data_IF_214149551939
#
_entry.id   IF_214149551939
#
_cell.length_a   1.000
_cell.length_b   1.000
_cell.length_c   1.000
_cell.angle_alpha   90.00
_cell.angle_beta   90.00
_cell.angle_gamma   90.00
#
_symmetry.space_group_name_H-M   'P 1'
#
loop_
_entity.id
_entity.type
_entity.pdbx_description
1 polymer ?
#
# COMPACT_ATOMS: atom_id res chain seq x y z
N UNK A 1 -11.68 -0.35 0.77
CA UNK A 1 -12.21 -1.26 1.84
C UNK A 1 -11.86 -1.20 3.17
N UNK A 2 -12.79 -1.80 3.69
CA UNK A 2 -12.54 -1.78 4.89
C UNK A 2 -11.37 -1.24 5.70
N UNK A 3 -11.58 0.07 6.79
CA UNK A 3 -10.20 0.15 7.03
C UNK A 3 -10.07 -0.58 8.47
N UNK A 4 -8.81 -0.84 9.25
CA UNK A 4 -8.58 -1.41 10.56
C UNK A 4 -9.31 -2.54 10.73
N UNK A 5 -9.09 -3.59 9.83
CA UNK A 5 -10.11 -5.00 9.47
C UNK A 5 -8.98 -5.76 8.47
N UNK A 6 -9.00 -7.24 8.99
CA UNK A 6 -8.43 -8.27 7.93
C UNK A 6 -8.87 -8.85 6.63
N UNK A 7 -10.12 -8.26 7.14
CA UNK A 7 -10.94 -8.95 5.74
C UNK A 7 -10.84 -8.05 4.26
N UNK A 8 -10.29 -9.32 3.45
CA UNK A 8 -10.12 -8.97 2.41
C UNK A 8 -10.53 -9.01 0.90
N UNK A 9 -12.10 -9.73 1.17
CA UNK A 9 -12.78 -9.66 0.06
C UNK A 9 -13.61 -8.54 -0.36
N UNK A 10 -13.89 -8.66 -1.74
CA UNK A 10 -14.10 -7.81 -2.60
C UNK A 10 -13.46 -6.12 -2.16
N UNK A 11 -12.11 -6.53 -1.64
CA UNK A 11 -11.16 -5.22 -1.84
C UNK A 11 -10.78 -4.63 -3.39
N UNK A 12 -11.04 -3.29 -3.41
CA UNK A 12 -10.73 -2.72 -5.11
C UNK A 12 -9.44 -2.55 -5.33
N UNK A 13 -8.37 -2.76 -4.25
CA UNK A 13 -7.02 -2.60 -4.10
C UNK A 13 -6.54 -3.35 -5.10
N UNK A 14 -7.07 -4.72 -5.38
CA UNK A 14 -6.51 -5.25 -6.37
C UNK A 14 -6.79 -4.42 -7.60
N UNK A 15 -7.82 -4.09 -7.86
CA UNK A 15 -7.88 -3.18 -8.96
C UNK A 15 -6.53 -2.19 -9.41
N UNK A 16 -6.42 -1.87 -8.67
CA UNK A 16 -4.76 -0.69 -8.36
C UNK A 16 -3.36 -1.64 -9.11
N UNK A 17 -3.32 -2.96 -8.20
CA UNK A 17 -2.43 -3.52 -8.41
C UNK A 17 -2.23 -4.11 -9.52
N UNK A 18 -3.47 -4.55 -9.96
CA UNK A 18 -3.62 -5.27 -11.74
C UNK A 18 -3.26 -4.37 -12.52
N UNK A 19 -3.74 -3.20 -12.05
CA UNK A 19 -3.87 -1.75 -13.13
C UNK A 19 -2.20 -1.59 -13.43
N UNK A 20 -1.56 -2.02 -12.29
CA UNK A 20 -0.21 -1.05 -12.25
C UNK A 20 1.33 -2.30 -12.68
N UNK A 21 0.39 -3.79 -12.22
CA UNK A 21 1.66 -5.05 -13.11
C UNK A 21 1.03 -4.50 -14.59
N UNK A 22 0.03 -4.22 -15.09
CA UNK A 22 0.03 -4.13 -17.15
C UNK A 22 0.79 -3.66 -17.42
N UNK A 23 1.38 -2.44 -16.46
CA UNK A 23 2.76 -1.63 -16.92
C UNK A 23 3.62 -2.08 -16.77
N UNK A 24 3.79 -3.42 -16.45
CA UNK A 24 5.54 -3.89 -16.29
C UNK A 24 6.14 -3.71 -15.20
N UNK A 25 5.72 -3.04 -13.93
CA UNK A 25 6.19 -2.56 -13.03
C UNK A 25 6.19 -3.49 -11.52
N UNK A 26 7.27 -3.50 -10.57
CA UNK A 26 7.44 -4.27 -9.52
C UNK A 26 6.90 -3.39 -8.38
N UNK A 27 5.26 -4.35 -8.28
CA UNK A 27 4.78 -4.08 -6.89
C UNK A 27 4.55 -5.24 -5.62
N UNK A 28 4.91 -4.20 -4.44
CA UNK A 28 5.16 -4.99 -3.32
C UNK A 28 3.93 -4.17 -2.85
N UNK A 29 2.82 -5.43 -2.04
CA UNK A 29 1.60 -5.02 -1.31
C UNK A 29 2.08 -5.29 0.02
N UNK A 30 1.57 -4.24 0.55
CA UNK A 30 1.70 -4.02 2.31
C UNK A 30 0.47 -3.90 3.19
N UNK A 31 -0.01 -4.74 4.05
CA UNK A 31 -1.37 -4.68 4.84
C UNK A 31 -0.99 -5.24 5.95
N UNK A 32 -1.00 -4.23 7.24
CA UNK A 32 -0.41 -5.37 8.47
C UNK A 32 -1.72 -6.03 9.17
N UNK A 33 -3.19 -5.76 8.46
CA UNK A 33 -4.03 -6.59 9.39
C UNK A 33 -4.49 -7.80 8.27
N UNK A 34 -4.38 -7.61 7.11
CA UNK A 34 -4.03 -8.51 6.13
C UNK A 34 -3.26 -9.94 5.99
N UNK A 35 -4.09 -11.39 6.13
CA UNK A 35 -3.19 -12.25 5.98
C UNK A 35 -2.33 -12.40 4.84
N UNK A 36 -1.12 -13.22 4.63
CA UNK A 36 -0.79 -13.13 3.42
C UNK A 36 -1.11 -14.70 3.12
N UNK A 37 -1.32 -15.56 3.64
CA UNK A 37 -1.68 -16.77 2.88
C UNK A 37 -2.83 -16.91 2.43
N UNK A 38 -3.95 -15.93 3.14
CA UNK A 38 -5.21 -15.51 2.54
C UNK A 38 -5.28 -14.95 1.17
N UNK A 39 -4.34 -13.79 1.33
CA UNK A 39 -4.22 -12.56 -0.24
C UNK A 39 -3.50 -13.46 -1.32
N UNK A 40 -2.65 -14.93 -1.10
CA UNK A 40 -2.27 -15.39 -1.94
C UNK A 40 -3.38 -16.10 -2.24
N UNK A 41 -4.07 -17.08 -1.61
CA UNK A 41 -5.03 -17.71 -2.39
C UNK A 41 -6.28 -17.50 -2.57
N UNK A 42 -6.93 -16.27 -2.49
CA UNK A 42 -8.10 -15.44 -2.90
C UNK A 42 -7.50 -14.25 -4.26
N UNK A 43 -5.99 -14.38 -4.51
CA UNK A 43 -5.86 -12.78 -5.38
C UNK A 43 -4.56 -13.35 -5.92
N UNK A 44 -3.69 -14.17 -5.58
CA UNK A 44 -2.48 -14.50 -5.89
C UNK A 44 -1.20 -13.33 -6.27
N UNK A 45 -1.62 -13.14 -5.24
CA UNK A 45 -0.79 -11.96 -4.82
C UNK A 45 0.49 -12.47 -3.83
N UNK A 46 1.34 -12.03 -3.50
CA UNK A 46 2.42 -12.05 -2.80
C UNK A 46 2.03 -10.82 -1.60
N UNK A 47 1.99 -10.70 -0.13
CA UNK A 47 1.38 -10.01 0.70
C UNK A 47 2.72 -9.50 1.95
N UNK A 48 3.69 -8.47 1.65
CA UNK A 48 4.27 -8.28 3.07
C UNK A 48 3.68 -7.99 3.99
N UNK A 49 3.34 -8.75 5.45
CA UNK A 49 2.55 -8.60 6.73
C UNK A 49 3.66 -7.47 7.46
N UNK A 50 4.98 -7.90 7.63
CA UNK A 50 5.77 -6.60 8.66
C UNK A 50 6.53 -6.04 7.90
N UNK A 51 6.25 -4.30 8.16
CA UNK A 51 7.07 -3.18 7.75
C UNK A 51 8.54 -3.48 8.00
N UNK A 52 9.17 -4.29 8.41
CA UNK A 52 10.93 -4.54 8.48
C UNK A 52 10.98 -5.09 7.30
N UNK A 53 9.94 -5.52 6.16
CA UNK A 53 10.81 -6.25 5.06
C UNK A 53 10.59 -5.35 4.02
N UNK A 54 9.82 -4.13 4.14
CA UNK A 54 9.43 -3.45 2.86
C UNK A 54 11.28 -2.21 2.82
N UNK A 55 11.17 -2.11 1.42
CA UNK A 55 12.27 -1.46 1.28
C UNK A 55 12.34 0.00 1.40
N UNK A 56 13.24 0.85 1.17
CA UNK A 56 13.87 2.00 0.99
C UNK A 56 13.92 2.74 -0.16
N UNK A 57 13.73 2.42 -1.27
CA UNK A 57 13.84 2.96 -2.55
C UNK A 57 12.72 2.61 -3.76
N UNK A 58 11.28 2.68 -2.90
CA UNK A 58 10.14 2.78 -4.02
C UNK A 58 9.80 4.22 -4.85
N UNK A 59 9.44 4.32 -6.02
CA UNK A 59 9.48 5.07 -7.04
C UNK A 59 8.17 5.65 -7.02
N UNK A 60 7.64 4.74 -6.49
CA UNK A 60 5.99 5.04 -5.91
C UNK A 60 5.23 4.51 -4.75
N UNK A 61 4.66 5.05 -3.70
CA UNK A 61 3.98 4.67 -2.49
C UNK A 61 2.56 4.99 -2.70
N UNK A 62 1.12 4.41 -3.10
CA UNK A 62 0.35 4.15 -3.04
C UNK A 62 -0.73 4.16 -1.88
N UNK A 63 -0.94 5.08 -1.25
CA UNK A 63 -1.75 4.90 0.16
C UNK A 63 -3.14 4.30 -0.04
N UNK A 64 -3.59 3.17 -0.50
CA UNK A 64 -4.81 2.81 -0.93
C UNK A 64 -6.30 2.77 0.24
N UNK A 65 -5.52 2.23 1.89
CA UNK A 65 -6.24 2.36 2.20
C UNK A 65 -6.27 3.15 3.70
N UNK A 66 -7.00 3.38 4.51
CA UNK A 66 -6.92 4.41 5.64
C UNK A 66 -6.92 3.56 7.18
N UNK A 67 -5.01 2.78 7.30
CA UNK A 67 -4.59 2.18 8.44
C UNK A 67 -4.42 3.11 9.35
N UNK A 68 -4.65 3.19 10.27
CA UNK A 68 -4.14 3.85 11.76
C UNK A 68 -2.73 3.37 11.52
N UNK A 69 -2.16 2.59 11.43
CA UNK A 69 -0.68 2.43 11.44
C UNK A 69 0.07 2.88 10.64
N UNK A 70 -0.58 3.37 9.08
CA UNK A 70 0.51 4.05 8.81
C UNK A 70 0.60 5.60 9.30
N UNK A 71 -0.05 6.35 10.51
CA UNK A 71 -0.06 7.26 10.75
C UNK A 71 1.22 7.49 11.60
N UNK A 72 1.88 5.99 12.46
CA UNK A 72 2.89 5.90 13.21
C UNK A 72 4.38 5.98 12.17
N UNK A 73 4.19 5.24 11.18
CA UNK A 73 4.67 5.04 9.89
C UNK A 73 5.43 6.14 9.16
N UNK A 74 6.82 6.17 9.27
CA UNK A 74 7.41 6.52 8.63
C UNK A 74 7.96 6.96 7.04
N UNK A 75 6.29 6.97 6.27
CA UNK A 75 6.34 6.43 4.70
C UNK A 75 7.56 7.18 4.03
N UNK A 76 7.64 8.32 4.33
CA UNK A 76 8.92 9.27 3.26
C UNK A 76 10.40 8.55 3.38
N UNK A 77 10.55 7.88 4.46
CA UNK A 77 12.05 6.70 4.67
C UNK A 77 12.07 5.91 3.62
N UNK A 78 10.60 4.96 3.09
CA UNK A 78 10.43 4.07 1.97
C UNK A 78 10.82 4.65 0.88
N UNK A 79 10.56 5.71 0.04
CA UNK A 79 10.71 6.67 -0.66
C UNK A 79 11.94 6.85 -1.55
N UNK A 80 12.33 6.32 -2.74
CA UNK A 80 13.15 6.84 -3.65
C UNK A 80 13.60 8.86 -3.21
N UNK A 81 14.59 9.19 -3.71
CA UNK A 81 14.83 10.46 -3.97
C UNK A 81 13.98 11.26 -5.13
N UNK A 82 13.53 10.34 -6.15
CA UNK A 82 12.52 10.68 -7.03
C UNK A 82 11.34 10.24 -6.80
N UNK A 83 11.31 9.72 -5.87
CA UNK A 83 9.77 8.83 -5.50
C UNK A 83 8.68 10.12 -5.21
N UNK A 84 7.37 9.35 -5.21
CA UNK A 84 5.92 10.28 -5.35
C UNK A 84 5.07 9.71 -3.70
N UNK A 85 4.48 10.22 -3.39
CA UNK A 85 3.63 9.56 -2.24
C UNK A 85 1.93 9.84 -2.72
N UNK A 86 1.64 9.01 -3.21
CA UNK A 86 0.00 9.34 -3.48
C UNK A 86 -0.93 9.07 -2.44
N UNK A 87 -1.61 9.46 -1.82
CA UNK A 87 -2.73 9.36 -0.93
C UNK A 87 -4.42 9.03 -1.21
N UNK A 88 -4.70 8.02 -1.29
CA UNK A 88 -6.03 7.41 -2.20
C UNK A 88 -7.43 8.42 -1.42
N UNK A 89 -6.58 8.18 -0.34
CA UNK A 89 -7.67 8.33 1.13
C UNK A 89 -7.45 9.50 2.19
N UNK A 90 -6.69 10.41 1.97
CA UNK A 90 -5.94 11.80 2.69
C UNK A 90 -6.43 11.30 4.02
N UNK A 91 -5.63 9.88 4.43
CA UNK A 91 -5.08 10.57 5.81
C UNK A 91 -3.84 10.39 6.43
N UNK A 92 -2.94 11.00 5.14
CA UNK A 92 -1.76 11.89 5.88
C UNK A 92 -1.77 13.30 5.81
N UNK A 93 -1.04 13.91 6.59
CA UNK A 93 -1.07 15.68 6.76
C UNK A 93 -0.80 16.06 5.15
N UNK A 94 -1.01 16.96 4.62
CA UNK A 94 -1.49 17.53 3.52
C UNK A 94 0.13 17.54 3.11
N UNK A 95 1.04 17.74 3.86
CA UNK A 95 2.44 18.27 3.16
C UNK A 95 3.26 17.25 3.58
N UNK A 96 2.88 15.89 3.98
CA UNK A 96 3.88 15.38 3.63
C UNK A 96 3.40 14.05 2.21
N UNK A 97 2.65 14.22 1.76
CA UNK A 97 1.97 14.16 0.47
C UNK A 97 2.67 14.84 -1.09
N UNK A 98 2.80 13.95 -1.83
CA UNK A 98 2.68 14.90 -3.08
C UNK A 98 1.02 15.28 -4.35
N UNK A 99 0.78 14.36 -3.56
CA UNK A 99 -1.03 13.97 -4.17
C UNK A 99 -1.76 13.85 -3.07
N UNK A 100 -3.06 14.04 -3.32
CA UNK A 100 -4.48 13.19 -2.55
C UNK A 100 -5.63 13.33 -3.00
N UNK A 101 -7.07 12.74 -2.92
CA UNK A 101 -8.25 12.98 -3.21
C UNK A 101 -9.18 13.34 -2.04
#
# INVERSE_FOLDING_TARGET
>A
FKENCPDIRNSRVIDIIKEFKTYDVAVDVYDPWASADEVQHEYGLDLISDASQLQSDYDAIVLAVSHKEFLSMNIHQLKSDIGVIFDVKSLLPKHTVDSRL
#
